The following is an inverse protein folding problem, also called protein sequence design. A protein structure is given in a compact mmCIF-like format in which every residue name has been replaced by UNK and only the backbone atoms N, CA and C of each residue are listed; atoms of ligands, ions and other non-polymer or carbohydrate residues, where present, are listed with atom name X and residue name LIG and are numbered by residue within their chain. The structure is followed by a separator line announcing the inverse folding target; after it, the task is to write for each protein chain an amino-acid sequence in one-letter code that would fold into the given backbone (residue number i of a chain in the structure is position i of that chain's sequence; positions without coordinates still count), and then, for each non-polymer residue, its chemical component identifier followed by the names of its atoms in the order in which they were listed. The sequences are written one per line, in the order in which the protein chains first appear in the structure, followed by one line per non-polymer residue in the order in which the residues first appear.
data_IF_738672777232
#
_entry.id   IF_738672777232
#
_cell.length_a   1.000
_cell.length_b   1.000
_cell.length_c   1.000
_cell.angle_alpha   90.00
_cell.angle_beta   90.00
_cell.angle_gamma   90.00
#
_symmetry.space_group_name_H-M   'P 1'
#
loop_
_entity.id
_entity.type
_entity.pdbx_description
1 polymer ?
#
# COMPACT_ATOMS: atom_id res chain seq x y z
N UNK A 1 13.24 24.97 -3.10
CA UNK A 1 12.93 24.52 -1.40
C UNK A 1 10.91 25.05 -1.29
N UNK A 2 10.56 23.92 -1.03
CA UNK A 2 9.11 24.18 -0.79
C UNK A 2 8.89 22.63 -0.14
N UNK A 3 9.46 22.64 1.03
CA UNK A 3 8.81 22.10 2.29
C UNK A 3 7.49 22.10 2.43
N UNK A 4 6.75 21.31 1.91
CA UNK A 4 5.26 21.10 2.68
C UNK A 4 5.80 20.94 3.73
N UNK A 5 5.51 21.52 5.17
CA UNK A 5 5.21 20.76 6.43
C UNK A 5 4.14 20.31 5.94
N UNK A 6 3.82 18.65 6.28
CA UNK A 6 2.55 18.04 6.48
C UNK A 6 2.29 18.20 8.09
N UNK A 7 1.81 19.34 8.57
CA UNK A 7 1.59 19.57 10.09
C UNK A 7 0.68 17.91 10.36
N UNK A 8 1.04 17.33 11.61
CA UNK A 8 0.14 16.17 12.17
C UNK A 8 -1.73 16.56 11.57
N UNK A 9 -1.95 16.26 10.90
CA UNK A 9 -3.49 15.83 10.41
C UNK A 9 -3.32 15.04 11.48
N UNK A 10 -4.45 15.43 12.66
CA UNK A 10 -4.76 14.12 13.99
C UNK A 10 -5.96 13.72 13.33
N UNK A 11 -5.72 12.53 12.40
CA UNK A 11 -6.74 11.82 11.77
C UNK A 11 -7.43 11.41 12.98
N UNK A 12 -8.58 11.86 12.91
CA UNK A 12 -9.53 10.95 13.90
C UNK A 12 -9.84 9.87 13.60
N UNK A 13 -9.52 9.02 13.25
CA UNK A 13 -9.57 7.55 12.63
C UNK A 13 -9.13 6.66 14.11
N UNK A 14 -9.91 7.22 15.26
CA UNK A 14 -9.99 6.23 16.56
C UNK A 14 -10.82 4.83 16.63
N UNK A 15 -10.09 4.37 15.45
CA UNK A 15 -10.95 2.73 15.40
C UNK A 15 -9.76 1.78 14.59
N UNK A 16 -9.03 1.04 15.81
CA UNK A 16 -8.30 0.05 15.63
C UNK A 16 -9.46 -1.17 15.18
N UNK A 17 -10.01 -1.53 14.26
CA UNK A 17 -9.90 -3.14 14.61
C UNK A 17 -9.65 -4.15 14.93
N UNK A 18 -8.90 -4.35 16.11
CA UNK A 18 -7.60 -5.57 16.29
C UNK A 18 -8.53 -6.78 16.47
N UNK A 19 -8.22 -7.28 14.56
CA UNK A 19 -8.75 -8.19 14.60
C UNK A 19 -7.69 -9.57 15.49
N UNK A 20 -8.25 -10.27 16.32
CA UNK A 20 -7.72 -11.29 16.70
C UNK A 20 -7.04 -12.15 15.46
N UNK A 21 -6.33 -12.83 16.09
CA UNK A 21 -5.89 -13.91 14.77
C UNK A 21 -7.03 -15.23 14.86
N UNK A 22 -7.82 -15.52 14.16
CA UNK A 22 -8.50 -16.34 13.76
C UNK A 22 -7.98 -18.23 14.16
N UNK A 23 -8.90 -18.22 14.98
CA UNK A 23 -8.56 -19.12 15.80
C UNK A 23 -9.83 -19.81 14.73
N UNK A 24 -9.44 -21.16 14.16
CA UNK A 24 -10.76 -21.69 13.50
C UNK A 24 -12.73 -21.46 13.63
N UNK A 25 -13.00 -21.02 12.74
CA UNK A 25 -14.67 -21.11 12.43
C UNK A 25 -15.24 -21.48 13.95
N UNK A 26 -15.26 -20.21 13.83
CA UNK A 26 -17.10 -20.17 14.90
C UNK A 26 -17.57 -18.57 15.25
N UNK A 27 -18.68 -18.38 15.01
CA UNK A 27 -19.16 -17.15 14.94
C UNK A 27 -18.58 -15.85 14.96
N UNK A 28 -20.01 -14.73 14.09
CA UNK A 28 -20.34 -13.61 14.13
C UNK A 28 -20.28 -12.81 14.90
N UNK A 29 -19.29 -12.95 16.31
CA UNK A 29 -19.12 -11.84 16.98
C UNK A 29 -18.11 -10.45 16.34
N UNK A 30 -18.66 -9.63 16.18
CA UNK A 30 -18.18 -8.35 15.47
C UNK A 30 -17.15 -8.12 16.54
N UNK A 31 -16.08 -7.85 16.08
CA UNK A 31 -15.03 -7.29 16.66
C UNK A 31 -14.95 -6.16 17.44
N UNK A 32 -15.78 -5.97 19.11
CA UNK A 32 -15.97 -5.24 19.75
C UNK A 32 -15.12 -3.57 19.64
N UNK A 33 -15.62 -2.69 18.81
CA UNK A 33 -14.70 -1.92 18.81
C UNK A 33 -13.87 -0.90 20.27
N UNK A 34 -12.97 -0.85 20.52
CA UNK A 34 -12.12 -1.04 21.89
C UNK A 34 -11.40 0.66 21.38
N UNK A 35 -11.03 1.82 22.29
CA UNK A 35 -10.76 3.03 21.60
C UNK A 35 -9.63 3.40 22.74
N UNK A 36 -9.62 2.14 23.80
CA UNK A 36 -8.73 2.70 24.94
C UNK A 36 -7.82 1.24 25.17
N UNK A 37 -6.55 0.83 25.71
CA UNK A 37 -5.64 0.20 26.43
C UNK A 37 -6.48 -0.46 27.69
N UNK A 38 -7.35 0.15 28.26
CA UNK A 38 -7.78 -0.46 29.30
C UNK A 38 -9.10 -1.25 29.52
N UNK A 39 -10.10 -1.21 27.92
CA UNK A 39 -11.22 -1.45 27.03
C UNK A 39 -10.51 -2.79 26.25
N UNK A 40 -9.02 -2.44 25.66
CA UNK A 40 -8.81 -3.57 25.07
C UNK A 40 -8.43 -4.67 26.25
N UNK A 41 -7.24 -4.26 26.92
CA UNK A 41 -7.19 -5.55 28.19
C UNK A 41 -8.36 -6.16 28.36
N UNK A 42 -9.58 -5.61 28.95
CA UNK A 42 -10.57 -6.14 29.83
C UNK A 42 -11.15 -7.26 28.60
N UNK A 43 -11.17 -7.04 27.39
CA UNK A 43 -11.33 -7.60 26.19
C UNK A 43 -11.11 -8.87 25.80
N UNK A 44 -9.60 -8.25 26.18
CA UNK A 44 -8.73 -9.65 26.01
C UNK A 44 -8.91 -10.84 27.26
N UNK A 45 -8.94 -10.50 28.62
CA UNK A 45 -8.88 -10.81 29.22
C UNK A 45 -10.08 -11.77 29.94
N UNK A 46 -11.55 -11.57 29.22
CA UNK A 46 -12.46 -11.78 29.12
C UNK A 46 -12.54 -13.20 28.39
N UNK A 47 -12.05 -12.76 27.23
CA UNK A 47 -11.79 -14.17 26.29
C UNK A 47 -11.48 -15.01 26.66
N UNK A 48 -10.12 -14.60 27.09
CA UNK A 48 -9.15 -15.67 27.77
C UNK A 48 -9.62 -16.51 28.93
N UNK A 49 -10.44 -15.88 29.59
CA UNK A 49 -10.92 -17.14 30.62
C UNK A 49 -12.28 -17.70 29.90
N UNK A 50 -12.93 -17.18 29.11
CA UNK A 50 -14.08 -18.12 28.09
C UNK A 50 -13.16 -19.17 27.09
N UNK A 51 -11.98 -19.52 26.85
CA UNK A 51 -10.74 -20.15 26.48
C UNK A 51 -11.32 -19.93 25.19
N UNK A 52 -11.57 -19.06 24.42
CA UNK A 52 -11.58 -19.08 23.00
C UNK A 52 -10.06 -17.94 22.43
N UNK A 53 -9.26 -18.07 23.31
CA UNK A 53 -8.10 -17.19 23.13
C UNK A 53 -6.29 -17.98 22.97
N UNK A 54 -6.04 -17.97 21.71
CA UNK A 54 -4.78 -18.84 22.13
C UNK A 54 -3.61 -17.98 22.60
N UNK A 55 -2.21 -19.03 22.46
CA UNK A 55 -1.31 -18.47 23.35
C UNK A 55 -0.76 -17.40 23.11
N UNK A 56 -0.55 -17.14 21.95
CA UNK A 56 -0.30 -15.30 21.46
C UNK A 56 -0.78 -14.22 21.83
N UNK A 57 -2.39 -14.15 22.97
CA UNK A 57 -2.86 -13.20 23.44
C UNK A 57 -2.87 -13.14 25.04
N UNK A 58 -1.50 -13.37 25.39
CA UNK A 58 -0.72 -13.12 26.83
C UNK A 58 -0.07 -12.10 26.05
N UNK A 59 0.90 -12.28 25.13
CA UNK A 59 1.71 -11.09 24.46
C UNK A 59 0.88 -9.68 24.15
N UNK A 60 -0.21 -10.04 23.78
CA UNK A 60 -1.18 -9.11 23.71
C UNK A 60 -1.74 -8.24 24.50
N UNK A 61 -2.18 -9.37 26.15
CA UNK A 61 -2.36 -8.48 26.85
C UNK A 61 -1.36 -7.56 27.47
N UNK A 62 -0.08 -8.09 27.81
CA UNK A 62 0.86 -7.76 28.22
C UNK A 62 1.35 -6.70 27.77
N UNK A 63 0.98 -6.02 26.36
CA UNK A 63 0.94 -4.89 25.65
C UNK A 63 -0.27 -3.64 25.97
N UNK A 64 -0.99 -4.23 26.08
CA UNK A 64 -2.50 -3.68 26.56
C UNK A 64 -2.24 -3.18 28.32
N UNK A 65 -1.55 -3.81 29.21
CA UNK A 65 -1.49 -3.60 30.23
C UNK A 65 0.02 -2.88 30.66
N UNK A 66 0.56 -2.83 29.93
CA UNK A 66 1.83 -1.74 29.86
C UNK A 66 1.82 -0.56 28.77
N UNK A 67 0.53 0.03 28.47
CA UNK A 67 0.21 1.02 28.04
C UNK A 67 -1.01 1.55 28.40
N UNK A 68 -1.58 2.41 28.68
CA UNK A 68 -2.54 3.20 29.03
C UNK A 68 -3.46 4.56 28.03
N UNK A 69 -4.57 4.94 28.57
CA UNK A 69 -5.33 5.71 27.89
C UNK A 69 -5.84 5.60 26.33
N UNK A 70 -5.50 6.62 25.29
CA UNK A 70 -6.40 6.22 23.55
C UNK A 70 -5.56 5.19 23.20
N UNK A 71 -5.45 4.40 22.05
CA UNK A 71 -5.24 3.66 21.15
C UNK A 71 -5.31 4.52 20.26
N UNK A 72 -3.74 4.82 20.21
CA UNK A 72 -3.14 5.48 18.54
C UNK A 72 -1.89 4.87 17.93
N UNK A 73 -2.37 4.71 16.83
CA UNK A 73 -1.91 3.79 15.74
C UNK A 73 -0.60 5.12 14.96
N UNK A 74 0.63 5.03 14.59
CA UNK A 74 1.52 5.23 13.69
C UNK A 74 0.82 5.31 12.49
N UNK A 75 1.47 5.75 11.30
CA UNK A 75 1.00 5.08 9.90
C UNK A 75 2.57 5.01 9.24
N UNK A 76 3.05 4.07 8.43
CA UNK A 76 4.07 5.09 7.72
C UNK A 76 4.19 4.22 6.39
N UNK A 77 4.50 5.19 5.46
CA UNK A 77 3.51 4.33 3.82
C UNK A 77 5.21 4.53 3.51
N UNK A 78 5.58 3.25 3.00
CA UNK A 78 7.04 3.43 1.89
C UNK A 78 6.16 3.78 0.06
N UNK A 79 7.34 4.56 -0.29
CA UNK A 79 7.17 5.08 -1.75
C UNK A 79 7.14 3.99 -2.22
N UNK A 80 6.10 3.17 -3.62
CA UNK A 80 5.67 2.79 -4.02
C UNK A 80 6.58 2.07 -5.41
N UNK A 81 6.97 0.99 -5.71
CA UNK A 81 8.30 0.86 -6.32
C UNK A 81 7.65 -0.27 -7.44
N UNK A 82 7.65 0.66 -8.67
CA UNK A 82 6.46 0.35 -9.57
C UNK A 82 7.99 0.05 -10.95
N UNK A 83 7.75 -1.18 -11.34
CA UNK A 83 8.83 -1.85 -12.60
C UNK A 83 7.87 -2.13 -13.86
N UNK A 84 8.51 -1.73 -14.90
CA UNK A 84 7.37 -2.13 -16.51
C UNK A 84 7.55 -2.67 -17.53
N UNK A 85 6.86 -3.36 -18.24
CA UNK A 85 7.13 -3.50 -20.05
C UNK A 85 5.91 -2.71 -20.45
N UNK A 86 6.29 -1.92 -21.34
CA UNK A 86 5.27 -0.98 -21.79
C UNK A 86 5.07 -1.64 -24.00
N UNK A 87 4.38 -1.22 -24.38
CA UNK A 87 3.98 -1.64 -25.55
C UNK A 87 3.51 -0.71 -25.95
N UNK A 88 4.06 0.23 -27.46
CA UNK A 88 3.60 1.28 -27.64
C UNK A 88 3.45 1.26 -29.25
N UNK A 89 1.99 1.15 -29.70
CA UNK A 89 1.86 1.58 -30.75
C UNK A 89 1.87 3.46 -31.95
N UNK A 90 2.49 3.49 -32.53
CA UNK A 90 2.42 4.62 -33.20
C UNK A 90 1.56 5.05 -33.61
N UNK A 91 0.42 6.02 -33.72
CA UNK A 91 -0.37 6.41 -34.54
C UNK A 91 0.01 7.33 -35.39
N UNK A 92 1.35 8.13 -35.12
CA UNK A 92 1.65 9.45 -36.02
C UNK A 92 3.10 9.44 -35.70
N UNK A 93 3.73 10.46 -36.05
CA UNK A 93 5.18 11.08 -35.71
C UNK A 93 5.14 11.68 -34.11
N UNK A 94 3.89 11.64 -33.49
CA UNK A 94 4.24 12.61 -32.09
C UNK A 94 3.49 11.68 -31.25
N UNK A 95 2.43 10.99 -31.70
CA UNK A 95 1.11 10.33 -30.58
C UNK A 95 1.27 8.74 -30.89
N UNK A 96 1.41 8.45 -29.49
CA UNK A 96 1.51 6.76 -29.57
C UNK A 96 0.20 6.37 -28.58
N UNK A 97 -0.38 5.16 -28.58
CA UNK A 97 -1.01 4.50 -27.92
C UNK A 97 -0.06 3.54 -26.98
N UNK A 98 -0.42 3.46 -25.67
CA UNK A 98 0.80 2.46 -25.02
C UNK A 98 -0.75 1.81 -24.08
N UNK A 99 0.31 0.42 -23.90
CA UNK A 99 -0.47 -0.68 -22.84
C UNK A 99 0.79 -1.41 -22.45
N UNK A 100 0.83 -2.34 -21.47
CA UNK A 100 1.40 -2.96 -20.82
C UNK A 100 0.95 -3.59 -19.58
N UNK A 101 2.46 -4.28 -19.13
CA UNK A 101 1.96 -4.57 -17.41
C UNK A 101 3.09 -3.72 -16.69
N UNK A 102 2.88 -3.81 -15.66
CA UNK A 102 3.53 -2.66 -14.53
C UNK A 102 2.78 -3.90 -13.00
N UNK A 103 3.98 -4.14 -12.61
CA UNK A 103 4.36 -4.62 -11.27
C UNK A 103 4.45 -3.48 -10.43
N UNK A 104 3.43 -3.58 -9.34
CA UNK A 104 3.85 -2.39 -8.19
C UNK A 104 3.75 -3.53 -6.78
N UNK A 105 4.56 -3.10 -5.96
CA UNK A 105 4.72 -3.58 -4.81
C UNK A 105 4.83 -2.18 -3.67
N UNK A 106 3.39 -2.27 -2.81
CA UNK A 106 3.08 -1.50 -1.90
C UNK A 106 3.51 -2.08 -0.35
N UNK A 107 4.28 -1.12 0.35
CA UNK A 107 4.51 -1.08 1.86
C UNK A 107 4.33 -0.42 2.45
N UNK A 108 3.60 -1.04 4.00
CA UNK A 108 3.03 -0.20 4.96
C UNK A 108 3.34 -0.74 6.25
N UNK A 109 3.63 0.15 7.60
CA UNK A 109 4.13 0.15 8.65
C UNK A 109 3.20 0.25 9.49
N UNK A 110 2.26 -0.46 10.63
CA UNK A 110 1.39 -0.10 11.54
C UNK A 110 1.96 -0.14 12.65
N UNK A 111 1.80 0.75 13.84
CA UNK A 111 2.74 0.98 15.13
C UNK A 111 1.87 1.38 16.11
N UNK A 112 1.54 0.19 17.16
CA UNK A 112 0.25 0.66 17.64
C UNK A 112 0.90 0.33 19.14
N UNK A 113 1.10 1.41 20.11
CA UNK A 113 2.00 1.14 21.51
C UNK A 113 3.03 2.29 21.89
N UNK A 114 3.50 2.01 22.51
CA UNK A 114 5.06 2.57 22.57
C UNK A 114 5.89 1.62 22.49
N UNK A 115 6.53 1.66 23.99
CA UNK A 115 7.78 0.41 24.58
C UNK A 115 7.10 -0.24 24.36
N UNK A 116 6.27 -1.05 24.85
CA UNK A 116 5.29 -2.39 24.42
C UNK A 116 4.61 -1.81 23.35
N UNK A 117 4.32 -2.68 21.95
CA UNK A 117 3.91 -2.27 20.64
C UNK A 117 3.83 -3.49 19.69
N UNK A 118 2.51 -3.24 19.18
CA UNK A 118 1.73 -4.02 17.98
C UNK A 118 2.55 -3.22 16.84
N UNK A 119 3.32 -4.20 16.01
CA UNK A 119 3.41 -3.65 14.94
C UNK A 119 3.73 -4.64 13.44
N UNK A 120 2.89 -3.71 12.61
CA UNK A 120 2.40 -4.83 11.82
C UNK A 120 3.05 -4.13 10.24
N UNK A 121 3.44 -5.10 9.14
CA UNK A 121 3.80 -4.99 8.39
C UNK A 121 3.26 -5.49 7.11
N UNK A 122 2.72 -4.78 6.58
CA UNK A 122 1.70 -4.78 5.20
C UNK A 122 2.23 -4.58 3.91
N UNK A 123 2.68 -5.98 3.34
CA UNK A 123 2.88 -5.64 2.06
C UNK A 123 1.49 -6.20 0.62
N UNK A 124 1.88 -5.37 -0.40
CA UNK A 124 0.81 -5.42 -1.42
C UNK A 124 1.43 -6.03 -3.28
N UNK A 125 1.27 -7.10 -3.02
CA UNK A 125 1.91 -6.81 -4.61
C UNK A 125 0.37 -7.19 -5.72
N UNK A 126 0.91 -5.86 -6.56
CA UNK A 126 0.13 -5.85 -7.73
C UNK A 126 0.49 -6.00 -9.39
N UNK A 127 -0.02 -6.18 -9.98
CA UNK A 127 0.07 -6.34 -11.43
C UNK A 127 -0.94 -5.04 -12.16
N UNK A 128 -0.65 -4.38 -12.90
CA UNK A 128 -1.22 -2.94 -13.80
C UNK A 128 -1.39 -3.52 -14.78
N UNK A 129 -2.14 -2.85 -15.55
CA UNK A 129 -2.80 -2.67 -16.88
C UNK A 129 -2.67 -1.46 -17.21
N UNK A 130 -1.68 -0.53 -17.71
CA UNK A 130 -2.30 0.62 -17.92
C UNK A 130 -2.50 1.11 -19.81
N UNK A 131 -3.79 1.67 -19.96
CA UNK A 131 -4.51 1.93 -21.34
C UNK A 131 -3.93 4.01 -21.13
N UNK A 132 -2.77 4.06 -22.23
CA UNK A 132 -2.90 5.50 -22.12
C UNK A 132 -2.59 6.39 -23.68
N UNK A 133 -2.56 7.52 -23.83
CA UNK A 133 -2.46 8.28 -24.81
C UNK A 133 -0.99 9.31 -24.45
N UNK A 134 0.06 8.68 -25.24
CA UNK A 134 1.18 9.59 -25.48
C UNK A 134 1.76 10.63 -26.36
N UNK A 135 1.86 11.68 -25.93
CA UNK A 135 2.95 12.69 -26.64
C UNK A 135 3.81 12.72 -26.81
N UNK A 136 4.96 12.52 -27.47
CA UNK A 136 6.01 12.86 -27.73
C UNK A 136 6.34 14.61 -28.04
N UNK A 137 6.61 15.04 -27.81
CA UNK A 137 7.23 16.81 -27.34
C UNK A 137 8.49 16.84 -27.95
N UNK A 138 9.55 16.46 -27.48
CA UNK A 138 11.03 16.40 -27.61
C UNK A 138 11.88 14.56 -28.36
N UNK A 139 12.64 14.73 -29.29
CA UNK A 139 13.14 13.70 -29.93
C UNK A 139 14.84 14.04 -30.19
N UNK A 140 15.55 13.70 -29.66
CA UNK A 140 17.45 13.96 -30.30
C UNK A 140 18.03 12.58 -30.30
N UNK A 141 18.48 12.61 -30.79
CA UNK A 141 19.40 11.40 -30.86
C UNK A 141 18.26 9.99 -30.68
N UNK A 142 18.93 9.42 -29.56
CA UNK A 142 18.67 8.21 -28.92
C UNK A 142 17.42 8.66 -27.30
N UNK A 143 17.39 9.97 -27.59
CA UNK A 143 16.72 10.42 -26.40
C UNK A 143 14.95 10.84 -26.84
N UNK A 144 14.29 10.40 -25.98
CA UNK A 144 13.00 11.60 -26.29
C UNK A 144 12.10 11.74 -24.72
N UNK A 145 11.44 12.84 -24.48
CA UNK A 145 10.85 13.59 -23.56
C UNK A 145 9.59 12.75 -24.26
N UNK A 146 8.24 12.83 -23.27
CA UNK A 146 6.67 12.71 -23.64
C UNK A 146 6.08 13.03 -22.69
N UNK A 147 4.85 13.28 -22.54
CA UNK A 147 3.98 13.19 -21.84
C UNK A 147 2.67 11.71 -22.15
N UNK A 148 2.27 11.26 -21.16
CA UNK A 148 1.13 10.28 -21.40
C UNK A 148 -0.25 11.06 -20.35
N UNK A 149 -1.17 10.57 -20.55
CA UNK A 149 -2.19 10.37 -19.73
C UNK A 149 -3.30 9.59 -20.05
N UNK A 150 -4.08 8.76 -18.91
CA UNK A 150 -4.53 7.60 -19.32
C UNK A 150 -5.34 7.07 -17.92
N UNK A 151 -5.74 5.76 -18.31
CA UNK A 151 -6.16 4.89 -17.11
C UNK A 151 -5.49 3.53 -16.86
N UNK A 152 -5.54 3.07 -15.72
CA UNK A 152 -4.99 1.83 -15.25
C UNK A 152 -5.55 1.05 -14.50
N UNK A 153 -5.84 -0.35 -14.32
CA UNK A 153 -5.98 -1.10 -13.42
C UNK A 153 -5.30 -1.62 -12.67
N UNK A 154 -4.91 -2.14 -11.78
CA UNK A 154 -4.35 -2.69 -10.76
C UNK A 154 -5.20 -3.87 -9.86
N UNK A 155 -4.28 -5.51 -10.64
CA UNK A 155 -4.97 -6.88 -10.19
C UNK A 155 -3.91 -7.12 -8.56
N UNK A 156 -4.93 -7.15 -8.08
CA UNK A 156 -4.05 -7.49 -6.56
C UNK A 156 -3.32 -9.50 -7.31
N UNK A 157 -2.05 -9.60 -6.76
CA UNK A 157 -1.77 -11.21 -6.56
C UNK A 157 -1.04 -11.80 -5.64
N UNK A 158 -0.73 -10.88 -4.62
CA UNK A 158 -0.52 -11.15 -3.46
C UNK A 158 -0.57 -10.35 -2.20
N UNK A 159 -1.06 -10.65 -1.19
CA UNK A 159 -0.77 -9.44 0.21
C UNK A 159 -0.70 -10.51 1.24
N UNK A 160 0.09 -9.64 2.18
CA UNK A 160 0.90 -10.12 3.36
C UNK A 160 0.70 -9.18 4.38
N UNK A 161 0.03 -9.76 5.57
CA UNK A 161 0.57 -9.13 6.96
C UNK A 161 1.40 -9.95 7.59
N UNK A 162 2.56 -8.84 8.12
CA UNK A 162 3.52 -9.57 9.40
C UNK A 162 2.87 -8.77 10.59
N UNK A 163 2.89 -9.53 11.92
CA UNK A 163 2.67 -8.98 12.58
C UNK A 163 3.84 -9.01 13.71
N UNK A 164 3.90 -8.53 14.52
CA UNK A 164 5.26 -8.72 15.71
C UNK A 164 4.54 -7.95 17.05
N UNK A 165 4.98 -8.63 17.70
CA UNK A 165 4.52 -8.31 19.44
C UNK A 165 5.80 -7.63 19.88
N UNK A 166 6.03 -6.41 20.22
CA UNK A 166 7.50 -5.88 20.43
C UNK A 166 6.80 -5.86 22.11
N UNK A 167 8.02 -6.43 22.96
CA UNK A 167 7.88 -6.43 24.17
C UNK A 167 9.45 -5.86 24.98
N UNK A 168 9.77 -5.09 25.81
CA UNK A 168 11.11 -4.47 25.73
C UNK A 168 12.16 -4.67 25.16
N UNK A 169 11.38 -3.86 23.99
CA UNK A 169 12.21 -4.08 22.60
C UNK A 169 12.84 -5.09 22.17
N UNK A 170 12.20 -6.61 22.19
CA UNK A 170 12.25 -7.60 21.72
C UNK A 170 11.05 -7.81 20.92
N UNK A 171 11.32 -7.90 19.34
CA UNK A 171 10.43 -8.23 18.73
C UNK A 171 10.00 -10.48 18.22
N UNK A 172 8.41 -10.07 18.84
CA UNK A 172 8.07 -11.87 18.60
C UNK A 172 7.48 -11.52 17.39
N UNK A 173 8.11 -12.86 16.50
CA UNK A 173 7.36 -12.41 15.50
C UNK A 173 5.91 -13.24 15.61
N UNK A 174 5.06 -13.09 14.81
CA UNK A 174 3.69 -13.94 14.94
C UNK A 174 3.81 -14.47 13.38
N UNK A 175 2.44 -15.25 13.11
CA UNK A 175 2.51 -15.87 11.89
C UNK A 175 1.87 -14.89 10.85
N UNK A 176 2.28 -15.23 9.53
CA UNK A 176 2.18 -14.16 8.48
C UNK A 176 0.18 -14.50 8.25
N UNK A 177 0.00 -13.73 7.71
CA UNK A 177 -1.77 -14.11 7.39
C UNK A 177 -1.64 -13.44 6.01
N UNK A 178 -1.94 -14.40 5.36
CA UNK A 178 -2.65 -13.76 3.67
C UNK A 178 -4.17 -12.57 3.75
N UNK A 179 -3.71 -11.59 2.92
CA UNK A 179 -4.81 -10.46 2.89
C UNK A 179 -5.19 -10.31 1.88
N UNK A 180 -6.67 -10.21 1.21
CA UNK A 180 -6.96 -10.14 0.62
C UNK A 180 -6.76 -8.54 -0.18
N UNK A 181 -6.46 -8.04 -1.12
CA UNK A 181 -6.40 -6.56 -1.48
C UNK A 181 -7.56 -6.25 -3.07
N UNK A 182 -8.84 -5.81 -2.95
CA UNK A 182 -9.40 -5.47 -3.96
C UNK A 182 -8.50 -5.08 -5.37
N UNK A 183 -9.37 -4.88 -6.15
CA UNK A 183 -9.11 -4.36 -7.63
C UNK A 183 -8.75 -2.88 -7.68
N UNK A 184 -8.24 -2.36 -8.14
CA UNK A 184 -7.85 -0.76 -7.87
C UNK A 184 -7.71 0.38 -9.72
N UNK A 185 -8.86 0.80 -9.32
CA UNK A 185 -8.94 1.74 -10.48
C UNK A 185 -8.18 2.92 -10.34
N UNK A 186 -7.27 3.57 -11.57
CA UNK A 186 -6.79 4.75 -11.26
C UNK A 186 -6.72 5.72 -13.10
N UNK A 187 -7.16 6.96 -12.57
CA UNK A 187 -6.27 7.73 -14.25
C UNK A 187 -4.91 8.36 -13.81
N UNK A 188 -4.21 8.49 -14.47
CA UNK A 188 -2.37 9.10 -14.05
C UNK A 188 -2.70 9.89 -15.69
N UNK A 189 -1.64 10.55 -15.61
CA UNK A 189 -0.51 11.64 -15.82
C UNK A 189 1.02 11.63 -15.70
N UNK A 190 1.68 11.72 -16.69
CA UNK A 190 3.01 11.51 -16.64
C UNK A 190 3.96 12.29 -17.47
N UNK A 191 5.19 12.61 -16.98
CA UNK A 191 6.15 13.29 -18.11
C UNK A 191 7.41 12.31 -17.95
N UNK A 192 7.88 11.70 -19.34
CA UNK A 192 8.85 10.49 -19.42
C UNK A 192 9.86 11.04 -20.07
N UNK A 193 10.54 10.06 -20.16
CA UNK A 193 12.39 10.15 -21.02
C UNK A 193 12.20 8.87 -20.98
N UNK A 194 12.53 8.70 -22.86
CA UNK A 194 12.88 7.52 -22.66
C UNK A 194 14.55 7.27 -23.53
N UNK A 195 15.51 6.48 -23.45
CA UNK A 195 16.77 6.19 -24.02
C UNK A 195 16.18 5.05 -24.62
N UNK A 196 16.40 4.99 -26.29
CA UNK A 196 16.21 4.38 -27.50
C UNK A 196 17.89 3.65 -26.83
N UNK A 197 17.68 2.06 -27.38
CA UNK A 197 18.90 1.17 -27.10
C UNK A 197 18.09 0.65 -28.87
N UNK A 198 17.24 0.60 -29.47
CA UNK A 198 16.86 0.15 -30.62
C UNK A 198 15.91 1.10 -31.32
N UNK A 199 15.85 0.86 -32.51
CA UNK A 199 14.81 1.49 -33.04
C UNK A 199 12.97 1.26 -32.61
N UNK A 200 13.38 0.09 -32.02
CA UNK A 200 11.71 0.00 -31.63
C UNK A 200 12.29 -0.70 -29.95
N UNK A 201 13.36 -0.52 -29.08
CA UNK A 201 13.46 -0.87 -28.07
C UNK A 201 13.99 0.14 -27.11
N UNK A 202 13.29 0.73 -25.91
CA UNK A 202 14.46 2.08 -25.33
C UNK A 202 13.80 1.26 -23.46
N UNK A 203 14.72 2.28 -22.56
CA UNK A 203 14.26 2.01 -21.47
C UNK A 203 13.66 3.57 -21.14
N UNK A 204 12.34 3.36 -20.35
CA UNK A 204 12.15 4.82 -19.42
C UNK A 204 11.83 4.94 -18.40
N UNK A 205 11.82 5.77 -17.79
CA UNK A 205 11.62 6.54 -16.46
C UNK A 205 10.68 8.00 -16.36
N UNK A 206 9.42 7.86 -15.49
CA UNK A 206 8.44 8.61 -15.98
C UNK A 206 7.62 8.64 -14.65
N UNK A 207 7.97 9.46 -14.25
CA UNK A 207 7.48 10.48 -12.71
C UNK A 207 5.90 10.82 -13.39
N UNK A 208 5.19 10.11 -12.13
CA UNK A 208 3.67 9.90 -13.00
C UNK A 208 3.12 10.68 -11.59
N UNK A 209 1.88 11.11 -11.98
CA UNK A 209 0.63 11.31 -10.46
C UNK A 209 -0.11 10.51 -11.12
N UNK A 210 -0.63 9.67 -9.80
CA UNK A 210 -1.70 8.83 -10.33
C UNK A 210 -3.03 9.27 -9.48
N UNK A 211 -4.40 9.47 -9.60
CA UNK A 211 -5.43 9.33 -8.49
C UNK A 211 -6.60 7.76 -8.63
N UNK A 212 -6.34 7.35 -7.37
CA UNK A 212 -6.82 6.50 -7.27
C UNK A 212 -8.38 6.29 -6.69
N UNK A 213 -9.28 5.98 -7.27
CA UNK A 213 -10.61 5.78 -7.18
C UNK A 213 -11.26 4.71 -6.04
N UNK A 214 -12.19 5.50 -5.74
CA UNK A 214 -12.08 4.88 -4.44
C UNK A 214 -12.83 3.58 -4.40
N UNK A 215 -12.49 2.20 -3.74
CA UNK A 215 -13.05 0.79 -4.21
C UNK A 215 -13.74 0.63 -2.86
N UNK A 216 -14.53 1.08 -1.63
CA UNK A 216 -15.07 0.64 -0.68
C UNK A 216 -14.70 -0.16 0.51
N UNK A 217 -13.34 -0.54 -0.22
CA UNK A 217 -12.82 -1.82 0.74
C UNK A 217 -12.54 -0.99 1.83
N UNK A 218 -12.08 -1.88 3.01
CA UNK A 218 -11.69 -1.70 4.66
C UNK A 218 -10.43 -1.48 4.69
N UNK A 219 -9.54 -2.09 3.64
CA UNK A 219 -8.08 -2.50 3.34
C UNK A 219 -7.30 -0.58 3.41
N UNK A 220 -6.46 -0.66 4.50
CA UNK A 220 -5.90 0.61 4.69
C UNK A 220 -4.86 0.73 3.46
N UNK A 221 -4.45 1.49 2.99
CA UNK A 221 -3.28 1.95 1.99
C UNK A 221 -2.99 2.78 1.81
N UNK A 222 -1.75 3.30 0.88
CA UNK A 222 -1.15 4.61 0.57
C UNK A 222 -2.27 5.38 -0.08
N UNK A 223 -2.33 4.17 -1.10
CA UNK A 223 -3.80 5.27 -2.30
C UNK A 223 -4.83 5.45 -1.94
N UNK A 224 -5.57 4.79 -0.55
CA UNK A 224 -6.88 5.19 -0.25
C UNK A 224 -6.51 6.43 0.94
N UNK A 225 -5.33 6.57 1.50
CA UNK A 225 -5.02 7.63 2.47
C UNK A 225 -4.78 8.90 1.74
N UNK A 226 -4.32 8.42 0.19
CA UNK A 226 -3.50 9.47 -0.74
C UNK A 226 -3.73 9.33 -1.54
N UNK A 227 -5.11 9.74 -2.31
CA UNK A 227 -5.90 9.07 -3.29
C UNK A 227 -5.22 9.96 -4.81
N UNK A 228 -4.32 11.17 -4.46
CA UNK A 228 -3.02 11.74 -5.37
C UNK A 228 -1.89 11.14 -4.68
N UNK A 229 -1.34 9.78 -5.74
CA UNK A 229 0.26 9.24 -5.63
C UNK A 229 0.67 9.68 -6.49
N UNK A 230 2.22 10.00 -6.37
CA UNK A 230 3.44 10.24 -6.96
C UNK A 230 3.83 8.66 -6.99
N UNK A 231 4.65 8.62 -8.48
CA UNK A 231 5.01 6.93 -8.70
C UNK A 231 6.06 7.36 -9.34
N UNK A 232 7.51 6.75 -9.79
CA UNK A 232 8.38 6.69 -10.67
C UNK A 232 8.74 5.14 -11.20
N UNK A 233 8.04 4.93 -12.28
CA UNK A 233 7.73 3.66 -13.11
C UNK A 233 9.01 3.92 -13.67
N UNK A 234 9.98 2.76 -13.90
CA UNK A 234 11.26 2.72 -14.32
C UNK A 234 10.61 1.29 -15.39
N UNK A 235 10.53 1.25 -16.94
CA UNK A 235 10.95 0.16 -17.65
C UNK A 235 11.48 -0.18 -18.85
N UNK A 236 11.54 -1.10 -19.64
CA UNK A 236 11.16 -1.42 -20.66
C UNK A 236 10.13 -0.95 -21.73
N UNK A 237 10.08 -0.14 -22.61
CA UNK A 237 9.23 -0.14 -23.68
C UNK A 237 9.78 -0.93 -25.33
N UNK A 238 8.82 -1.07 -26.07
CA UNK A 238 8.83 -1.80 -27.20
C UNK A 238 7.86 -0.94 -27.95
N UNK A 239 8.00 -0.20 -29.39
CA UNK A 239 7.57 0.29 -29.71
C UNK A 239 7.50 0.27 -31.41
N UNK A 240 6.47 0.06 -31.50
CA UNK A 240 6.26 -0.41 -33.17
C UNK A 240 4.89 0.77 -34.11
#
# INVERSE_FOLDING_TARGET
MLAGSLGPQLAQNLYKLIATPHTDGISSDFPQQVSTWEEYYSYLHTRYQQGTLGKDSIGLMQIAQNNSGRIVENQQHHAPIVVGLSLSKKLNERWSLETGLQYTLLRSEFTTGEAFRIQDNQKLHYIGIPLRLSYRFWHYKRFSSYATAGMQVDIPIKGTLQSFHVTDSIPHKLDSQPVSAPWQWSVNTSIGIQYHLTPQAGIYLEPTVNYYIPDGSQLRTIRKEHPFTFTLPVGLRISW
#
